data_IF_432367557041
#
_entry.id   IF_432367557041
#
_cell.length_a   1.000
_cell.length_b   1.000
_cell.length_c   1.000
_cell.angle_alpha   90.00
_cell.angle_beta   90.00
_cell.angle_gamma   90.00
#
_symmetry.space_group_name_H-M   'P 1'
#
loop_
_entity.id
_entity.type
_entity.pdbx_description
1 polymer ?
#
# COMPACT_ATOMS: atom_id res chain seq x y z
N UNK A 1 -26.41 11.77 45.16
CA UNK A 1 -27.64 11.39 45.89
C UNK A 1 -28.86 12.80 45.90
N UNK A 2 -29.52 12.56 44.59
CA UNK A 2 -31.11 11.77 44.88
C UNK A 2 -31.88 12.85 45.89
N UNK A 3 -32.98 13.21 45.52
CA UNK A 3 -34.30 13.06 45.01
C UNK A 3 -35.51 13.87 45.34
N UNK A 4 -35.98 14.24 44.12
CA UNK A 4 -37.99 13.92 44.33
C UNK A 4 -38.43 15.14 44.91
N UNK A 5 -39.55 15.85 43.98
CA UNK A 5 -41.07 16.45 44.97
C UNK A 5 -41.27 17.58 45.65
N UNK A 6 -42.17 18.29 45.15
CA UNK A 6 -43.62 18.32 44.13
C UNK A 6 -44.08 20.06 44.41
N UNK A 7 -44.47 19.90 43.60
CA UNK A 7 -46.03 21.31 43.63
C UNK A 7 -46.58 21.32 44.99
N UNK A 8 -46.78 22.35 45.81
CA UNK A 8 -48.27 22.73 45.75
C UNK A 8 -48.33 23.74 47.22
N UNK A 9 -48.82 25.17 46.70
CA UNK A 9 -49.62 26.33 47.80
C UNK A 9 -49.20 27.30 46.70
N UNK A 10 -49.64 27.98 45.74
CA UNK A 10 -50.99 28.84 46.08
C UNK A 10 -50.52 30.04 47.04
N UNK A 11 -50.12 31.01 45.97
CA UNK A 11 -51.22 32.01 46.13
C UNK A 11 -50.41 33.49 46.31
N UNK A 12 -50.69 34.56 45.77
CA UNK A 12 -51.40 35.09 45.20
C UNK A 12 -51.03 35.79 44.22
N UNK A 13 -51.24 36.20 42.91
CA UNK A 13 -52.15 37.20 43.01
C UNK A 13 -53.93 37.25 41.57
N UNK A 14 -54.58 37.52 41.99
CA UNK A 14 -56.13 37.78 40.87
C UNK A 14 -55.45 38.78 40.32
N UNK A 15 -56.81 38.64 39.52
CA UNK A 15 -57.19 40.22 38.83
C UNK A 15 -56.29 40.55 37.21
N UNK A 16 -57.14 40.78 36.05
CA UNK A 16 -58.25 41.09 35.84
C UNK A 16 -58.47 40.54 34.32
N UNK A 17 -59.78 40.19 33.95
CA UNK A 17 -60.18 39.38 32.72
C UNK A 17 -60.36 41.06 32.22
N UNK A 18 -60.72 40.42 30.79
CA UNK A 18 -61.38 41.28 30.26
C UNK A 18 -61.31 42.77 28.80
N UNK A 19 -61.10 42.72 27.84
CA UNK A 19 -61.39 43.24 26.84
C UNK A 19 -60.24 43.04 25.41
N UNK A 20 -60.76 42.45 25.25
CA UNK A 20 -60.55 41.90 23.96
C UNK A 20 -61.06 41.01 22.26
N UNK A 21 -61.99 41.73 21.98
CA UNK A 21 -62.81 41.01 20.99
C UNK A 21 -63.26 42.22 20.04
N UNK A 22 -63.27 43.47 20.09
CA UNK A 22 -63.57 44.04 19.40
C UNK A 22 -63.07 45.42 18.18
N UNK A 23 -61.71 44.92 18.55
CA UNK A 23 -60.51 45.67 17.54
C UNK A 23 -59.99 45.35 16.55
N UNK A 24 -60.12 43.48 16.13
CA UNK A 24 -59.70 43.32 15.23
C UNK A 24 -60.18 42.84 13.43
N UNK A 25 -61.48 43.49 13.83
CA UNK A 25 -62.03 43.25 12.19
C UNK A 25 -61.71 44.57 11.20
N UNK A 26 -61.88 45.52 11.61
CA UNK A 26 -61.50 46.55 10.89
C UNK A 26 -60.30 46.46 10.39
N UNK A 27 -59.14 45.78 11.16
CA UNK A 27 -58.01 46.02 10.67
C UNK A 27 -57.61 44.73 9.35
N UNK A 28 -58.40 43.97 9.76
CA UNK A 28 -58.03 43.20 8.62
C UNK A 28 -58.62 43.45 7.49
N UNK A 29 -59.65 43.99 7.39
CA UNK A 29 -60.69 44.17 6.05
C UNK A 29 -59.48 45.66 4.85
N UNK A 30 -59.20 46.64 5.65
CA UNK A 30 -58.30 47.29 5.44
C UNK A 30 -57.11 46.88 4.71
N UNK A 31 -56.70 45.56 5.36
CA UNK A 31 -55.02 45.09 4.83
C UNK A 31 -55.44 44.07 3.92
N UNK A 32 -56.83 43.49 2.99
CA UNK A 32 -57.03 42.75 2.09
C UNK A 32 -57.61 43.36 1.35
N UNK A 33 -57.89 44.45 1.48
CA UNK A 33 -58.06 45.46 0.21
C UNK A 33 -56.71 46.18 -0.39
N UNK A 34 -56.26 46.53 0.44
CA UNK A 34 -55.17 47.07 -0.19
C UNK A 34 -54.08 46.04 -1.15
N UNK A 35 -53.67 45.06 -0.18
CA UNK A 35 -53.43 43.79 -0.95
C UNK A 35 -53.94 42.95 -2.17
N UNK A 36 -55.45 43.58 -2.16
CA UNK A 36 -55.89 43.49 -3.63
C UNK A 36 -55.76 44.10 -4.51
N UNK A 37 -55.84 45.82 -4.29
CA UNK A 37 -55.04 46.74 -5.11
C UNK A 37 -53.50 46.75 -5.58
N UNK A 38 -52.74 45.92 -4.85
CA UNK A 38 -51.36 45.84 -4.90
C UNK A 38 -51.34 44.66 -6.25
N UNK A 39 -51.80 43.62 -6.00
CA UNK A 39 -52.19 42.40 -6.80
C UNK A 39 -52.77 43.03 -8.03
N UNK A 40 -53.58 43.98 -8.60
CA UNK A 40 -54.30 44.07 -9.75
C UNK A 40 -53.62 44.94 -10.13
N UNK A 41 -52.38 46.34 -9.38
CA UNK A 41 -51.49 46.78 -10.32
C UNK A 41 -50.44 46.23 -10.86
N UNK A 42 -49.85 44.97 -9.97
CA UNK A 42 -48.66 44.23 -10.80
C UNK A 42 -49.16 43.98 -11.91
N UNK A 43 -50.17 43.71 -11.94
CA UNK A 43 -51.08 42.33 -13.14
C UNK A 43 -50.72 43.50 -14.42
N UNK A 44 -51.16 44.79 -14.12
CA UNK A 44 -50.96 45.78 -15.79
C UNK A 44 -49.79 45.69 -16.18
N UNK A 45 -48.91 45.68 -15.44
CA UNK A 45 -47.13 46.00 -16.09
C UNK A 45 -47.02 45.19 -16.93
N UNK A 46 -47.82 43.64 -17.41
CA UNK A 46 -47.06 43.31 -18.24
C UNK A 46 -47.83 43.07 -19.87
N UNK A 47 -48.43 44.07 -19.86
CA UNK A 47 -49.32 44.06 -21.16
C UNK A 47 -48.24 44.85 -22.33
N UNK A 48 -47.18 44.96 -22.12
CA UNK A 48 -46.20 46.07 -23.38
C UNK A 48 -44.94 45.27 -23.89
N UNK A 49 -45.26 44.50 -24.11
CA UNK A 49 -44.04 44.03 -24.95
C UNK A 49 -44.05 43.16 -25.92
N UNK A 50 -45.04 43.20 -26.97
CA UNK A 50 -44.63 42.35 -28.07
C UNK A 50 -44.56 43.17 -29.24
N UNK A 51 -42.65 42.94 -29.53
CA UNK A 51 -42.12 43.25 -30.41
C UNK A 51 -41.54 42.48 -31.49
N UNK A 52 -42.24 41.79 -32.76
CA UNK A 52 -41.72 41.01 -33.25
C UNK A 52 -41.07 41.66 -34.37
N UNK A 53 -39.49 41.17 -33.96
CA UNK A 53 -38.19 41.43 -34.70
C UNK A 53 -38.61 40.88 -36.00
N UNK A 54 -38.12 41.76 -37.21
CA UNK A 54 -38.65 41.98 -38.73
C UNK A 54 -36.94 42.07 -39.15
N UNK A 55 -36.32 41.81 -40.48
CA UNK A 55 -35.34 41.93 -41.00
C UNK A 55 -35.23 42.52 -41.99
N UNK A 56 -34.21 43.50 -42.97
CA UNK A 56 -34.30 44.11 -44.49
C UNK A 56 -33.63 42.91 -45.16
N UNK A 57 -34.68 42.58 -46.33
CA UNK A 57 -34.16 41.52 -47.41
C UNK A 57 -32.77 41.99 -47.76
N UNK A 58 -31.84 40.76 -48.64
CA UNK A 58 -31.03 41.17 -49.19
C UNK A 58 -30.39 42.33 -50.74
N UNK A 59 -29.40 42.29 -50.01
CA UNK A 59 -28.46 44.24 -50.55
C UNK A 59 -29.27 44.84 -51.05
N UNK A 60 -30.32 45.82 -50.43
CA UNK A 60 -30.93 47.15 -50.54
C UNK A 60 -31.07 48.02 -49.68
N UNK A 61 -30.81 49.55 -50.13
CA UNK A 61 -30.47 50.44 -49.53
C UNK A 61 -32.28 51.07 -49.47
N UNK A 62 -33.03 50.43 -48.46
CA UNK A 62 -34.55 50.82 -48.51
C UNK A 62 -34.25 52.62 -47.69
N UNK A 63 -35.34 53.51 -48.42
CA UNK A 63 -35.47 54.51 -47.66
C UNK A 63 -36.61 54.54 -46.61
N UNK A 64 -36.45 55.12 -45.69
CA UNK A 64 -37.84 54.61 -44.87
C UNK A 64 -38.51 56.28 -45.41
N UNK A 65 -39.67 56.43 -44.86
CA UNK A 65 -40.91 57.07 -45.42
C UNK A 65 -41.50 57.85 -44.09
N UNK A 66 -42.21 58.94 -44.76
CA UNK A 66 -42.39 59.88 -43.48
C UNK A 66 -44.13 59.34 -43.65
N UNK A 67 -44.73 59.16 -44.66
CA UNK A 67 -45.76 58.66 -44.89
C UNK A 67 -46.15 57.39 -45.96
N UNK A 68 -47.39 56.88 -45.75
CA UNK A 68 -47.75 55.45 -46.57
C UNK A 68 -47.78 55.69 -47.85
N UNK A 69 -46.99 56.88 -48.21
CA UNK A 69 -47.46 57.04 -49.79
C UNK A 69 -46.05 56.82 -51.08
N UNK A 70 -46.56 56.51 -52.02
CA UNK A 70 -45.32 56.00 -53.10
C UNK A 70 -44.13 57.29 -53.95
N UNK A 71 -44.85 58.58 -53.42
CA UNK A 71 -44.04 59.88 -53.59
C UNK A 71 -43.54 60.38 -52.36
N UNK A 72 -43.49 60.13 -50.93
CA UNK A 72 -43.30 60.52 -49.74
C UNK A 72 -41.75 60.81 -49.50
N UNK A 73 -41.08 61.44 -48.69
CA UNK A 73 -39.76 62.01 -48.54
C UNK A 73 -39.41 60.95 -47.84
N UNK A 74 -37.76 60.57 -48.09
CA UNK A 74 -37.01 59.79 -47.55
C UNK A 74 -36.89 60.54 -46.36
N UNK A 75 -36.76 59.58 -44.72
CA UNK A 75 -36.66 60.27 -43.62
C UNK A 75 -35.35 59.62 -43.20
N UNK A 76 -34.97 58.60 -44.05
CA UNK A 76 -33.87 57.54 -43.50
C UNK A 76 -33.90 56.43 -44.05
N UNK A 77 -32.87 55.92 -44.40
CA UNK A 77 -32.12 54.66 -44.84
C UNK A 77 -31.37 53.70 -44.07
N UNK A 78 -32.14 52.44 -44.60
CA UNK A 78 -31.87 50.94 -44.16
C UNK A 78 -31.17 50.03 -45.02
N UNK A 79 -30.01 49.30 -43.95
CA UNK A 79 -29.09 48.47 -45.03
C UNK A 79 -29.89 47.05 -44.64
N UNK A 80 -29.57 46.20 -45.60
CA UNK A 80 -29.81 44.86 -45.53
C UNK A 80 -29.53 44.35 -44.08
N UNK A 81 -30.46 43.41 -43.10
CA UNK A 81 -29.62 42.68 -42.32
C UNK A 81 -30.19 43.79 -41.10
N UNK A 82 -30.97 44.62 -41.40
CA UNK A 82 -30.81 46.23 -40.00
C UNK A 82 -32.08 45.46 -39.66
N UNK A 83 -31.85 45.16 -38.28
CA UNK A 83 -33.25 44.71 -37.52
C UNK A 83 -34.12 46.21 -37.69
N UNK A 84 -35.23 45.85 -37.31
CA UNK A 84 -36.85 46.65 -37.35
C UNK A 84 -37.71 46.42 -36.61
N UNK A 85 -37.87 47.06 -35.63
CA UNK A 85 -39.82 46.88 -34.83
C UNK A 85 -40.83 46.94 -35.67
N UNK A 86 -41.69 46.28 -35.71
CA UNK A 86 -42.91 46.36 -36.33
C UNK A 86 -43.87 47.25 -35.42
N UNK A 87 -44.22 48.40 -35.99
CA UNK A 87 -45.39 48.99 -34.63
C UNK A 87 -46.73 48.77 -35.57
N UNK A 88 -46.92 48.63 -36.58
CA UNK A 88 -48.32 48.28 -36.90
C UNK A 88 -48.09 47.48 -38.63
N UNK A 89 -49.04 46.58 -38.98
CA UNK A 89 -49.02 45.81 -40.00
C UNK A 89 -50.02 46.68 -40.81
N UNK A 90 -49.62 47.18 -42.15
CA UNK A 90 -50.62 47.64 -43.20
C UNK A 90 -50.34 46.84 -44.73
N UNK A 91 -51.67 47.33 -45.26
CA UNK A 91 -51.83 46.21 -46.60
C UNK A 91 -50.79 46.02 -47.21
N UNK A 92 -49.81 47.52 -47.67
CA UNK A 92 -48.46 47.66 -48.55
C UNK A 92 -47.52 48.05 -47.92
N UNK A 93 -47.67 48.58 -46.51
CA UNK A 93 -46.79 49.36 -45.98
C UNK A 93 -46.24 48.80 -44.65
N UNK A 94 -45.67 48.84 -43.72
CA UNK A 94 -45.20 48.59 -42.33
C UNK A 94 -44.66 49.50 -41.79
N UNK A 95 -45.63 50.09 -40.50
CA UNK A 95 -44.86 51.30 -40.12
C UNK A 95 -44.22 50.46 -38.72
N UNK A 96 -42.87 50.94 -39.09
CA UNK A 96 -41.82 50.21 -38.05
C UNK A 96 -40.79 51.13 -37.47
N UNK A 97 -40.12 51.07 -36.29
CA UNK A 97 -39.22 51.57 -35.62
C UNK A 97 -37.70 50.98 -35.49
N UNK A 98 -36.86 51.68 -36.08
CA UNK A 98 -35.51 51.49 -36.18
C UNK A 98 -34.78 51.49 -34.73
N UNK A 99 -33.11 51.21 -34.71
CA UNK A 99 -33.11 51.28 -33.07
C UNK A 99 -32.54 52.79 -33.05
N UNK A 100 -32.46 53.58 -33.95
CA UNK A 100 -32.12 54.83 -33.59
C UNK A 100 -33.68 55.37 -33.32
N UNK A 101 -34.44 55.13 -33.29
CA UNK A 101 -35.75 55.66 -32.83
C UNK A 101 -36.60 56.13 -33.86
N UNK A 102 -35.71 55.94 -34.92
CA UNK A 102 -36.88 56.46 -36.19
C UNK A 102 -38.09 55.74 -36.52
N UNK A 103 -39.00 56.24 -36.80
CA UNK A 103 -40.73 55.78 -36.71
C UNK A 103 -40.86 55.90 -38.63
N UNK A 104 -41.13 55.28 -39.26
CA UNK A 104 -41.53 55.18 -41.13
C UNK A 104 -42.14 54.17 -41.31
N UNK A 105 -42.72 54.23 -42.65
CA UNK A 105 -43.01 52.87 -43.49
C UNK A 105 -42.32 52.91 -44.59
N UNK A 106 -42.74 51.14 -44.17
CA UNK A 106 -41.39 50.69 -45.47
C UNK A 106 -42.06 49.66 -45.97
N UNK A 107 -42.29 49.31 -47.35
CA UNK A 107 -43.04 48.01 -48.26
C UNK A 107 -42.70 46.77 -47.40
N UNK A 108 -43.90 46.03 -47.23
CA UNK A 108 -43.84 44.76 -47.15
C UNK A 108 -43.38 43.75 -48.01
N UNK A 109 -42.98 43.36 -48.90
CA UNK A 109 -42.02 42.95 -50.04
C UNK A 109 -40.35 43.48 -49.68
N UNK A 110 -39.83 44.49 -48.61
CA UNK A 110 -38.87 44.65 -48.10
C UNK A 110 -38.12 43.90 -47.39
N UNK A 111 -39.07 43.51 -46.29
CA UNK A 111 -38.84 43.13 -44.61
C UNK A 111 -39.36 41.07 -44.92
N UNK A 112 -38.68 40.98 -44.29
CA UNK A 112 -38.51 39.41 -44.02
C UNK A 112 -38.50 38.76 -42.46
N UNK A 113 -39.68 38.39 -42.27
CA UNK A 113 -39.67 37.43 -40.83
C UNK A 113 -38.40 36.37 -40.49
N UNK A 114 -37.77 36.05 -41.65
CA UNK A 114 -36.62 35.09 -41.79
C UNK A 114 -35.17 35.61 -41.59
N UNK A 115 -34.61 35.05 -40.47
CA UNK A 115 -33.22 35.65 -40.21
C UNK A 115 -32.44 35.59 -41.36
N UNK A 116 -31.92 36.80 -41.50
CA UNK A 116 -30.77 37.06 -42.78
C UNK A 116 -29.54 36.36 -42.92
N UNK A 117 -29.68 36.07 -44.25
CA UNK A 117 -28.54 34.50 -44.04
C UNK A 117 -26.94 35.07 -43.84
N UNK A 118 -26.59 36.37 -43.63
CA UNK A 118 -25.63 36.80 -43.47
C UNK A 118 -25.12 36.38 -41.97
N UNK A 119 -26.15 36.89 -41.33
CA UNK A 119 -26.68 36.36 -39.76
C UNK A 119 -26.26 34.59 -38.92
N UNK A 120 -26.83 33.56 -40.19
CA UNK A 120 -26.63 32.65 -39.83
C UNK A 120 -25.51 31.90 -41.06
N UNK A 121 -24.97 32.72 -41.33
CA UNK A 121 -23.62 32.34 -41.79
C UNK A 121 -22.42 32.33 -40.49
N UNK A 122 -22.33 34.07 -40.60
CA UNK A 122 -21.92 34.47 -38.73
C UNK A 122 -21.61 33.52 -37.94
N UNK A 123 -23.39 32.89 -37.75
CA UNK A 123 -23.16 32.28 -36.37
C UNK A 123 -22.77 30.44 -36.51
N UNK A 124 -23.20 30.04 -37.61
CA UNK A 124 -22.17 28.87 -38.29
C UNK A 124 -20.83 28.83 -38.40
N UNK A 125 -20.27 29.58 -38.69
CA UNK A 125 -18.67 30.37 -38.86
C UNK A 125 -18.30 29.81 -37.22
N UNK A 126 -19.04 30.80 -36.41
CA UNK A 126 -18.59 30.91 -34.84
C UNK A 126 -18.89 29.41 -34.39
N UNK A 127 -19.70 28.74 -34.63
CA UNK A 127 -20.37 26.92 -34.29
C UNK A 127 -18.89 26.25 -35.03
N UNK A 128 -18.76 26.41 -36.10
CA UNK A 128 -17.68 25.79 -36.64
C UNK A 128 -16.26 25.97 -36.27
N UNK A 129 -16.15 27.54 -35.56
CA UNK A 129 -14.82 27.42 -35.06
C UNK A 129 -14.62 26.93 -33.70
N UNK A 130 -15.74 26.97 -32.73
CA UNK A 130 -15.90 26.50 -31.45
C UNK A 130 -16.17 24.71 -31.67
N UNK A 131 -16.31 24.29 -32.61
CA UNK A 131 -16.53 22.99 -32.61
C UNK A 131 -14.90 21.83 -33.12
N UNK A 132 -14.00 23.04 -33.90
CA UNK A 132 -12.66 23.08 -34.18
C UNK A 132 -11.48 22.85 -33.18
N UNK A 133 -12.00 23.85 -32.34
CA UNK A 133 -11.59 24.23 -31.14
C UNK A 133 -11.36 23.14 -30.04
N UNK A 134 -13.01 22.53 -29.91
CA UNK A 134 -13.15 21.70 -28.94
C UNK A 134 -12.51 20.19 -29.56
N UNK A 135 -12.59 19.98 -31.02
CA UNK A 135 -12.11 18.49 -31.34
C UNK A 135 -10.28 18.66 -30.94
N UNK A 136 -9.78 20.13 -31.22
CA UNK A 136 -8.30 19.90 -30.98
C UNK A 136 -8.26 19.85 -29.81
N UNK A 137 -9.06 20.50 -28.69
CA UNK A 137 -8.51 20.49 -27.07
C UNK A 137 -8.94 19.03 -26.79
N UNK A 138 -9.62 18.23 -27.23
CA UNK A 138 -10.23 17.26 -27.24
C UNK A 138 -8.91 15.54 -27.95
N UNK A 139 -8.77 16.02 -28.91
CA UNK A 139 -7.55 15.41 -29.60
C UNK A 139 -6.32 15.45 -28.67
N UNK A 140 -5.93 16.51 -27.93
CA UNK A 140 -4.38 17.07 -27.28
C UNK A 140 -5.22 15.96 -26.17
N UNK A 141 -6.45 16.36 -25.39
CA UNK A 141 -6.56 15.60 -24.05
C UNK A 141 -6.27 13.81 -24.12
N UNK A 142 -6.71 13.15 -25.38
CA UNK A 142 -6.72 11.89 -25.98
C UNK A 142 -4.94 11.88 -26.22
N UNK A 143 -4.42 12.36 -26.69
CA UNK A 143 -2.78 12.13 -26.71
C UNK A 143 -2.37 12.48 -25.49
N UNK A 144 -2.47 12.99 -24.64
CA UNK A 144 -1.87 13.06 -23.21
C UNK A 144 -2.23 12.26 -22.40
N UNK A 145 -3.67 11.32 -22.72
CA UNK A 145 -4.20 10.20 -21.73
C UNK A 145 -3.38 9.13 -22.26
N UNK A 146 -3.15 9.36 -23.84
CA UNK A 146 -3.05 7.43 -24.25
C UNK A 146 -1.52 7.82 -23.64
N UNK A 147 -0.39 8.93 -23.50
CA UNK A 147 0.94 8.84 -23.38
C UNK A 147 1.20 8.38 -22.01
N UNK A 148 0.05 9.04 -21.08
CA UNK A 148 -0.01 8.34 -19.36
C UNK A 148 -0.50 7.20 -19.28
N UNK A 149 -1.24 6.92 -20.40
CA UNK A 149 -1.46 5.36 -19.95
C UNK A 149 -0.23 4.27 -20.61
N UNK A 150 0.58 4.78 -21.48
CA UNK A 150 1.84 3.67 -22.27
C UNK A 150 2.90 4.18 -20.73
N UNK A 151 3.25 5.17 -20.16
CA UNK A 151 4.09 5.46 -19.08
C UNK A 151 3.24 4.41 -18.21
N UNK A 152 2.30 4.65 -17.54
CA UNK A 152 1.46 3.43 -16.59
C UNK A 152 1.63 2.01 -16.86
N UNK A 153 1.76 1.50 -17.99
CA UNK A 153 1.82 0.67 -18.71
C UNK A 153 3.31 0.24 -18.60
N UNK A 154 4.13 0.61 -18.86
CA UNK A 154 5.82 0.60 -18.82
C UNK A 154 5.95 -0.07 -17.40
N UNK A 155 5.85 1.29 -16.40
CA UNK A 155 5.86 1.08 -15.04
C UNK A 155 5.52 0.07 -14.23
N UNK A 156 3.88 -0.30 -14.56
CA UNK A 156 3.14 -1.59 -14.31
C UNK A 156 4.04 -3.11 -14.51
N UNK A 157 4.93 -3.08 -16.19
CA UNK A 157 5.76 -3.87 -16.56
C UNK A 157 6.88 -3.90 -15.83
N UNK A 158 7.32 -2.64 -15.81
CA UNK A 158 8.98 -3.14 -14.86
C UNK A 158 8.84 -3.19 -13.22
N UNK A 159 7.36 -2.68 -13.25
CA UNK A 159 7.20 -3.68 -11.17
C UNK A 159 7.03 -5.07 -10.93
N UNK A 160 5.91 -5.39 -12.61
CA UNK A 160 6.23 -6.89 -12.24
C UNK A 160 7.05 -7.75 -12.15
N UNK A 161 8.44 -7.03 -13.57
CA UNK A 161 9.59 -7.80 -13.73
C UNK A 161 10.59 -7.50 -12.59
N UNK A 162 10.43 -6.82 -11.33
CA UNK A 162 11.02 -6.57 -10.17
C UNK A 162 10.66 -7.10 -9.01
N UNK A 163 9.04 -7.53 -9.02
CA UNK A 163 8.60 -8.24 -8.21
C UNK A 163 8.89 -9.89 -8.20
N UNK A 164 8.38 -10.45 -9.59
CA UNK A 164 9.15 -11.56 -10.25
C UNK A 164 10.68 -12.00 -9.73
N UNK A 165 11.65 -11.03 -10.05
CA UNK A 165 13.43 -11.14 -9.44
C UNK A 165 13.22 -11.43 -8.04
N UNK A 166 12.53 -10.21 -6.88
CA UNK A 166 12.89 -10.34 -5.67
C UNK A 166 12.12 -12.14 -5.41
N UNK A 167 10.95 -12.29 -5.86
CA UNK A 167 10.43 -13.84 -5.36
C UNK A 167 11.02 -15.08 -5.61
N UNK A 168 11.91 -14.72 -7.10
CA UNK A 168 12.83 -15.91 -7.19
C UNK A 168 14.32 -15.58 -6.44
N UNK A 169 14.58 -14.60 -6.15
CA UNK A 169 15.53 -14.29 -5.27
C UNK A 169 15.00 -14.62 -3.55
N UNK A 170 13.79 -14.76 -3.61
CA UNK A 170 13.59 -14.86 -1.99
C UNK A 170 13.26 -16.71 -1.77
N UNK A 171 12.79 -16.87 -2.41
CA UNK A 171 12.57 -18.87 -2.91
C UNK A 171 14.10 -19.28 -2.58
N UNK A 172 15.05 -18.89 -3.42
CA UNK A 172 16.80 -19.31 -3.35
C UNK A 172 16.96 -19.01 -2.14
N UNK A 173 16.72 -17.77 -1.26
CA UNK A 173 17.14 -17.63 -0.09
C UNK A 173 16.48 -18.59 1.14
N UNK A 174 14.96 -18.62 0.56
CA UNK A 174 14.42 -19.97 1.48
C UNK A 174 14.73 -21.27 1.28
N UNK A 175 15.45 -21.72 0.38
CA UNK A 175 16.06 -23.02 0.11
C UNK A 175 17.23 -22.83 0.53
N UNK A 176 17.98 -22.42 0.60
CA UNK A 176 19.33 -22.29 1.27
C UNK A 176 19.04 -22.29 2.79
N UNK A 177 18.33 -21.60 3.25
CA UNK A 177 18.04 -21.83 4.54
C UNK A 177 17.29 -22.58 5.13
N UNK A 178 16.77 -23.41 4.05
CA UNK A 178 15.87 -24.79 4.70
C UNK A 178 16.96 -25.83 4.74
N UNK A 179 17.80 -25.43 3.85
CA UNK A 179 19.50 -26.76 3.78
C UNK A 179 20.31 -26.56 4.96
N UNK A 180 20.50 -25.37 5.13
CA UNK A 180 21.23 -25.07 6.43
C UNK A 180 20.83 -25.42 8.05
N UNK A 181 19.79 -25.25 7.89
CA UNK A 181 18.53 -25.55 9.37
C UNK A 181 18.52 -27.23 8.92
N UNK A 182 18.68 -28.06 8.02
CA UNK A 182 18.94 -29.58 7.95
C UNK A 182 20.11 -30.26 8.35
N UNK A 183 21.37 -29.23 7.77
CA UNK A 183 22.66 -29.68 8.08
C UNK A 183 22.90 -29.17 10.10
N UNK A 184 22.32 -27.81 10.23
CA UNK A 184 22.35 -27.57 11.61
C UNK A 184 21.78 -28.68 12.42
N UNK A 185 20.67 -28.94 12.00
CA UNK A 185 20.37 -30.48 12.93
C UNK A 185 20.64 -31.11 12.91
N UNK A 186 21.18 -31.95 11.77
CA UNK A 186 22.35 -33.18 11.58
C UNK A 186 23.58 -32.96 12.55
N UNK A 187 24.22 -31.68 12.46
CA UNK A 187 25.27 -31.53 13.38
C UNK A 187 25.05 -31.17 15.35
N UNK A 188 24.01 -31.12 15.17
CA UNK A 188 23.77 -31.25 16.63
C UNK A 188 23.36 -32.54 16.69
N UNK A 189 22.15 -33.26 16.05
CA UNK A 189 22.38 -34.83 15.96
C UNK A 189 23.38 -35.65 16.57
N UNK A 190 25.00 -35.35 15.61
CA UNK A 190 26.30 -35.57 15.67
C UNK A 190 27.06 -35.56 17.06
N UNK A 191 26.73 -34.09 17.29
CA UNK A 191 27.53 -33.40 18.51
C UNK A 191 26.84 -34.18 19.84
N UNK A 192 25.32 -34.55 19.83
CA UNK A 192 24.85 -35.16 21.04
C UNK A 192 25.34 -36.43 21.25
N UNK A 193 25.53 -37.48 20.09
CA UNK A 193 25.89 -38.68 20.29
C UNK A 193 27.46 -38.68 20.11
N UNK A 194 28.45 -37.58 20.36
CA UNK A 194 29.64 -37.81 20.39
C UNK A 194 29.61 -37.15 21.80
N UNK A 195 28.80 -36.58 22.41
CA UNK A 195 29.03 -35.78 23.69
C UNK A 195 28.85 -37.19 24.71
N UNK A 196 27.39 -37.84 24.33
CA UNK A 196 26.91 -38.84 25.10
C UNK A 196 28.19 -40.03 25.07
N UNK A 197 28.75 -40.49 23.94
CA UNK A 197 30.10 -41.65 23.91
C UNK A 197 31.29 -41.12 24.75
N UNK A 198 31.73 -39.56 24.68
CA UNK A 198 32.49 -39.21 25.41
C UNK A 198 31.74 -39.11 26.78
N UNK A 199 30.62 -39.25 27.35
CA UNK A 199 29.97 -39.03 28.80
C UNK A 199 30.71 -40.69 29.06
N UNK A 200 30.42 -41.47 28.36
CA UNK A 200 29.93 -43.14 28.92
C UNK A 200 31.52 -43.48 29.05
N UNK A 201 32.70 -43.32 27.88
CA UNK A 201 33.88 -43.35 28.24
C UNK A 201 34.65 -43.15 29.22
N UNK A 202 34.21 -41.36 29.36
CA UNK A 202 35.05 -40.98 30.89
C UNK A 202 33.80 -42.05 32.15
N UNK A 203 33.24 -42.50 32.02
CA UNK A 203 32.85 -43.59 32.91
C UNK A 203 33.35 -44.48 33.17
N UNK A 204 33.98 -44.98 32.13
CA UNK A 204 34.77 -46.06 32.27
C UNK A 204 36.36 -45.93 32.37
N UNK A 205 36.54 -44.56 32.22
CA UNK A 205 38.13 -44.44 32.72
C UNK A 205 37.95 -45.37 33.92
N UNK A 206 37.23 -44.62 35.09
CA UNK A 206 37.48 -45.05 36.20
C UNK A 206 37.92 -46.21 36.79
N UNK A 207 37.10 -46.88 35.80
CA UNK A 207 37.00 -49.02 36.28
C UNK A 207 38.49 -49.15 35.26
N UNK A 208 38.79 -48.51 34.21
CA UNK A 208 40.31 -48.64 34.05
C UNK A 208 41.50 -48.42 35.04
N UNK A 209 41.34 -47.01 35.37
CA UNK A 209 42.49 -46.79 36.33
C UNK A 209 42.16 -47.69 37.79
N UNK A 210 41.35 -48.05 38.39
CA UNK A 210 41.32 -48.93 39.49
C UNK A 210 41.71 -50.16 38.85
N UNK A 211 41.33 -51.16 37.87
CA UNK A 211 42.04 -52.40 37.43
C UNK A 211 43.66 -52.23 36.82
N UNK A 212 43.91 -51.14 36.39
CA UNK A 212 45.58 -50.54 36.60
C UNK A 212 45.90 -50.65 37.47
N UNK A 213 45.47 -49.66 38.67
CA UNK A 213 46.12 -49.87 39.93
C UNK A 213 46.33 -51.72 40.20
N UNK A 214 45.01 -52.17 40.39
CA UNK A 214 45.06 -53.61 40.65
C UNK A 214 46.46 -54.50 40.14
N UNK A 215 46.29 -54.40 38.78
CA UNK A 215 47.56 -55.17 38.20
C UNK A 215 48.74 -54.66 38.47
N UNK A 216 48.72 -53.33 38.80
CA UNK A 216 50.31 -52.89 39.26
C UNK A 216 50.88 -53.45 40.60
N UNK A 217 50.11 -53.80 41.59
CA UNK A 217 49.95 -54.75 42.52
C UNK A 217 50.47 -55.46 42.06
N UNK A 218 49.29 -56.18 41.65
CA UNK A 218 49.51 -58.01 41.27
C UNK A 218 51.04 -58.04 40.57
N UNK A 219 51.28 -57.51 39.64
CA UNK A 219 52.65 -57.49 38.81
C UNK A 219 53.92 -57.15 40.40
N UNK A 220 53.45 -56.35 40.93
CA UNK A 220 54.58 -56.32 42.30
C UNK A 220 54.64 -57.38 42.96
N UNK A 221 53.76 -57.92 43.57
CA UNK A 221 53.58 -58.98 44.09
C UNK A 221 54.20 -60.15 43.16
N UNK A 222 54.05 -60.42 42.05
CA UNK A 222 54.71 -61.71 41.21
C UNK A 222 55.87 -61.55 40.95
N UNK A 223 56.36 -60.19 40.81
CA UNK A 223 58.12 -59.60 41.14
C UNK A 223 58.61 -60.17 42.21
N UNK A 224 58.18 -59.75 43.35
CA UNK A 224 58.33 -60.08 44.90
C UNK A 224 58.74 -61.60 44.67
N UNK A 225 57.84 -62.13 44.17
CA UNK A 225 57.24 -63.72 44.74
C UNK A 225 58.72 -64.32 44.16
N UNK A 226 58.79 -63.68 42.58
CA UNK A 226 59.90 -64.35 41.61
C UNK A 226 61.48 -64.41 42.31
N UNK A 227 61.18 -63.13 42.84
CA UNK A 227 62.81 -62.62 43.50
C UNK A 227 62.87 -63.39 44.89
N UNK A 228 61.97 -64.01 45.60
CA UNK A 228 61.73 -65.00 46.41
C UNK A 228 62.36 -66.39 46.12
N UNK A 229 60.93 -66.60 45.21
CA UNK A 229 61.51 -68.09 45.11
C UNK A 229 63.04 -67.82 44.09
N UNK A 230 63.81 -67.07 43.38
CA UNK A 230 64.70 -66.92 43.14
C UNK A 230 66.10 -67.14 43.91
N UNK A 231 65.85 -66.02 45.39
CA UNK A 231 66.76 -65.95 46.53
C UNK A 231 66.74 -67.61 47.29
N UNK A 232 66.04 -68.44 47.05
CA UNK A 232 65.41 -69.58 47.41
C UNK A 232 66.03 -70.50 46.92
N UNK A 233 65.79 -70.65 45.36
CA UNK A 233 66.71 -71.45 44.74
C UNK A 233 67.80 -71.65 44.44
N UNK A 234 68.75 -70.34 44.69
CA UNK A 234 69.77 -69.70 45.01
C UNK A 234 70.44 -69.85 46.29
N UNK A 235 69.96 -69.82 47.13
CA UNK A 235 69.98 -70.38 48.72
C UNK A 235 69.95 -71.81 48.49
N UNK A 236 69.56 -73.10 48.19
CA UNK A 236 69.35 -74.48 47.72
C UNK A 236 70.17 -74.95 46.88
N UNK A 237 70.79 -74.32 45.68
CA UNK A 237 71.64 -74.19 45.29
C UNK A 237 73.19 -74.29 45.51
N UNK A 238 73.60 -73.21 46.59
CA UNK A 238 74.41 -73.10 47.05
C UNK A 238 74.85 -73.99 48.21
N UNK A 239 73.38 -74.23 48.62
CA UNK A 239 73.64 -75.52 49.89
C UNK A 239 74.16 -76.56 48.95
N UNK A 240 73.29 -77.52 48.26
CA UNK A 240 73.45 -78.28 47.52
C UNK A 240 75.40 -78.37 46.86
N UNK A 241 75.60 -77.30 46.30
CA UNK A 241 77.15 -77.46 45.90
C UNK A 241 78.00 -77.19 47.26
N UNK A 242 77.65 -76.51 47.77
CA UNK A 242 78.70 -77.08 49.37
C UNK A 242 78.50 -78.68 49.94
N UNK A 243 77.97 -79.12 49.96
CA UNK A 243 77.69 -80.32 50.26
C UNK A 243 78.64 -81.93 49.07
N UNK A 244 78.23 -80.64 47.77
CA UNK A 244 79.16 -82.00 46.98
C UNK A 244 80.55 -81.57 46.62
N UNK A 245 80.80 -80.01 46.83
CA UNK A 245 82.03 -79.55 47.07
C UNK A 245 82.57 -80.26 48.26
N UNK A 246 82.42 -80.20 49.13
CA UNK A 246 83.10 -80.52 50.41
C UNK A 246 82.96 -82.38 50.07
N UNK A 247 82.13 -83.18 49.87
CA UNK A 247 82.38 -84.78 49.33
C UNK A 247 83.31 -84.24 48.25
N UNK A 248 83.25 -83.61 47.23
CA UNK A 248 84.66 -83.92 46.53
C UNK A 248 86.05 -83.75 47.26
N UNK A 249 86.16 -82.51 48.02
CA UNK A 249 87.36 -82.44 48.85
C UNK A 249 87.52 -83.49 49.81
N UNK A 250 86.70 -84.33 50.23
CA UNK A 250 86.99 -85.30 51.12
C UNK A 250 87.17 -86.60 50.72
N UNK A 251 86.68 -86.75 49.40
CA UNK A 251 87.54 -87.73 48.52
C UNK A 251 88.69 -87.73 48.22
N UNK A 252 89.29 -86.44 47.36
CA UNK A 252 90.68 -86.01 47.39
C UNK A 252 91.52 -86.16 48.58
N UNK A 253 91.02 -85.67 49.72
CA UNK A 253 92.00 -85.60 51.18
C UNK A 253 91.93 -87.28 51.15
N UNK A 254 91.20 -88.23 51.21
CA UNK A 254 90.92 -89.48 51.26
C UNK A 254 92.09 -90.37 50.29
N UNK A 255 91.95 -89.79 49.31
CA UNK A 255 92.83 -90.16 47.95
C UNK A 255 94.76 -89.80 48.39
N UNK A 256 94.16 -88.99 48.62
CA UNK A 256 95.98 -88.11 49.16
C UNK A 256 96.10 -88.87 50.41
N UNK A 257 95.64 -89.13 51.30
CA UNK A 257 96.33 -89.91 52.20
C UNK A 257 96.61 -91.28 51.90
N UNK A 258 95.59 -92.02 50.65
CA UNK A 258 96.04 -93.49 50.62
C UNK A 258 97.31 -93.21 49.73
N UNK A 259 97.19 -92.26 48.97
CA UNK A 259 98.24 -92.21 47.73
C UNK A 259 99.58 -92.20 48.81
N UNK A 260 99.62 -91.18 49.78
CA UNK A 260 100.74 -91.28 50.87
C UNK A 260 101.09 -92.40 51.48
N UNK A 261 100.36 -92.64 51.78
CA UNK A 261 100.23 -94.29 52.56
C UNK A 261 101.21 -95.16 51.71
N UNK A 262 100.96 -95.03 50.49
CA UNK A 262 100.92 -96.33 49.48
C UNK A 262 102.47 -96.71 48.91
N UNK A 263 103.80 -95.27 49.06
CA UNK A 263 104.74 -95.43 49.58
C UNK A 263 105.40 -96.19 50.68
N UNK A 264 105.36 -97.51 50.52
CA UNK A 264 106.04 -98.32 51.43
C UNK A 264 106.68 -99.15 50.58
N UNK A 265 108.24 -98.83 50.78
CA UNK A 265 109.07 -99.68 50.39
C UNK A 265 109.09 -101.39 49.89
N UNK A 266 109.89 -101.56 48.36
CA UNK A 266 110.75 -102.71 48.63
C UNK A 266 111.73 -102.56 48.01
N UNK A 267 113.04 -102.97 48.74
CA UNK A 267 114.83 -102.52 48.20
C UNK A 267 114.57 -104.06 47.24
N UNK A 268 115.73 -103.74 46.99
CA UNK A 268 116.55 -104.75 45.73
C UNK A 268 116.47 -105.52 44.45
#
# INVERSE_FOLDING_TARGET
MFYKFNSLLWSLARKTRSTRFFFKEDVMKRAISVLLLATTLSLAAVASLYAETIYVGDRLVVGIRATPEAAAPSIGNLTSDDPVELLEEGDVFFLVRTEDGTEGYIKKQYLTRSRPKNLIIADLEKKLAREKKALADLKASMSSSESDLEKNQAKLNATIEQLQQQLAEQEKELTERAKGAENLKQDLAEARKKFNNLKKDSEDVISIVNERERLKQENAGLTDELNSLREENAYLLRSGVIKWFLAGAGVLFIGWMIGKSSRRKRRY
#
